data_IF_439581498451
#
_entry.id   IF_439581498451
#
_cell.length_a   1.000
_cell.length_b   1.000
_cell.length_c   1.000
_cell.angle_alpha   90.00
_cell.angle_beta   90.00
_cell.angle_gamma   90.00
#
_symmetry.space_group_name_H-M   'P 1'
#
loop_
_entity.id
_entity.type
_entity.pdbx_description
1 polymer ?
#
# COMPACT_ATOMS: atom_id res chain seq x y z
N UNK A 1 -39.46 -19.44 -10.18
CA UNK A 1 -37.87 -20.09 -9.07
C UNK A 1 -36.74 -18.81 -9.34
N UNK A 2 -37.73 -17.61 -9.29
CA UNK A 2 -36.89 -16.12 -9.67
C UNK A 2 -36.78 -14.81 -8.75
N UNK A 3 -37.18 -14.68 -7.96
CA UNK A 3 -37.35 -13.62 -7.33
C UNK A 3 -36.42 -13.49 -5.58
N UNK A 4 -35.78 -14.32 -5.33
CA UNK A 4 -34.68 -14.61 -3.91
C UNK A 4 -33.16 -13.53 -4.38
N UNK A 5 -33.15 -13.24 -5.58
CA UNK A 5 -32.18 -12.06 -5.81
C UNK A 5 -32.54 -10.92 -5.72
N UNK A 6 -33.68 -10.54 -5.20
CA UNK A 6 -33.93 -9.20 -5.35
C UNK A 6 -33.74 -8.31 -3.74
N UNK A 7 -33.79 -9.44 -2.46
CA UNK A 7 -33.77 -8.72 -1.40
C UNK A 7 -32.63 -8.77 -0.41
N UNK A 8 -31.41 -9.15 -0.71
CA UNK A 8 -30.03 -8.57 -0.58
C UNK A 8 -29.86 -7.34 -1.21
N UNK A 9 -30.22 -6.06 -0.77
CA UNK A 9 -29.73 -5.26 -1.44
C UNK A 9 -28.04 -5.45 -0.66
N UNK A 10 -27.06 -5.06 -2.02
CA UNK A 10 -25.72 -5.25 -2.12
C UNK A 10 -25.51 -4.43 -1.26
N UNK A 11 -25.12 -5.05 -0.23
CA UNK A 11 -23.86 -4.73 0.83
C UNK A 11 -23.11 -4.87 0.10
N UNK A 12 -22.34 -3.99 -0.70
CA UNK A 12 -20.88 -3.25 -1.45
C UNK A 12 -20.32 -2.94 0.46
N UNK A 13 -20.17 -3.88 0.98
CA UNK A 13 -19.14 -3.93 1.79
C UNK A 13 -18.00 -3.40 1.50
N UNK A 14 -18.25 -1.98 1.72
CA UNK A 14 -17.39 -0.92 0.93
C UNK A 14 -15.79 -1.40 1.33
N UNK A 15 -15.36 -2.48 0.95
CA UNK A 15 -14.18 -3.14 1.47
C UNK A 15 -13.16 -2.33 1.20
N UNK A 16 -13.08 -1.66 2.30
CA UNK A 16 -11.78 -0.41 2.32
C UNK A 16 -10.20 -0.89 2.41
N UNK A 17 -9.98 -0.49 0.74
CA UNK A 17 -8.40 -1.27 0.44
C UNK A 17 -7.37 -0.87 1.68
N UNK A 18 -7.68 0.38 2.48
CA UNK A 18 -7.16 0.53 3.01
C UNK A 18 -7.22 0.02 4.62
N UNK A 19 -8.06 -1.18 4.52
CA UNK A 19 -8.59 -1.89 6.11
C UNK A 19 -8.14 -3.38 5.82
N UNK A 20 -7.17 -3.39 6.63
CA UNK A 20 -6.10 -3.47 7.30
C UNK A 20 -5.04 -2.63 6.27
N UNK A 21 -4.64 -1.74 6.74
CA UNK A 21 -3.24 -0.85 6.24
C UNK A 21 -2.25 -1.78 5.08
N UNK A 22 -2.17 -1.77 3.62
CA UNK A 22 -1.32 -2.04 3.18
C UNK A 22 -0.29 -1.50 2.96
N UNK A 23 0.45 -0.41 3.30
CA UNK A 23 1.38 0.52 3.47
C UNK A 23 2.09 0.37 4.48
N UNK A 24 3.06 0.58 4.39
CA UNK A 24 4.24 0.23 5.07
C UNK A 24 3.61 1.31 6.56
N UNK A 25 4.11 1.04 7.69
CA UNK A 25 3.76 1.18 8.89
C UNK A 25 3.98 2.62 8.80
N UNK A 26 3.04 3.35 9.47
CA UNK A 26 3.16 4.89 9.49
C UNK A 26 2.71 5.76 8.50
N UNK A 27 2.78 5.37 7.03
CA UNK A 27 2.47 5.29 5.94
C UNK A 27 0.65 5.32 5.74
N UNK A 28 0.78 6.95 5.26
CA UNK A 28 -0.78 6.98 4.84
C UNK A 28 -1.67 6.38 3.67
N UNK A 29 -2.43 5.97 3.93
CA UNK A 29 -3.41 5.23 2.71
C UNK A 29 -4.25 5.73 2.17
N UNK A 30 -4.90 5.91 1.06
CA UNK A 30 -5.85 6.78 0.02
C UNK A 30 -6.77 6.15 -0.68
N UNK A 31 -7.86 5.19 -0.29
CA UNK A 31 -9.07 4.76 -1.08
C UNK A 31 -9.13 5.71 -2.41
N UNK A 32 -9.36 5.36 -3.35
CA UNK A 32 -9.83 5.96 -4.84
C UNK A 32 -10.41 4.54 -5.85
N UNK A 33 -11.40 5.20 -6.34
CA UNK A 33 -11.83 3.95 -6.86
C UNK A 33 -12.45 2.55 -6.19
N UNK A 34 -11.84 2.23 -5.40
CA UNK A 34 -12.01 0.51 -4.54
C UNK A 34 -10.66 0.31 -4.91
N UNK A 35 -9.30 0.66 -4.87
CA UNK A 35 -8.25 0.83 -4.94
C UNK A 35 -7.44 1.32 -3.31
N UNK A 36 -6.32 1.07 -3.29
CA UNK A 36 -5.58 1.95 -2.38
C UNK A 36 -4.36 2.39 -3.14
N UNK A 37 -3.97 3.26 -2.68
CA UNK A 37 -2.59 4.40 -2.92
C UNK A 37 -2.24 4.51 -1.88
N UNK A 38 -0.72 4.61 -1.77
CA UNK A 38 0.11 4.83 -0.36
C UNK A 38 1.01 6.11 -1.09
N UNK A 39 0.81 7.36 -0.06
CA UNK A 39 1.61 7.98 -0.22
C UNK A 39 2.91 8.02 0.52
N UNK A 40 3.96 7.22 -0.33
CA UNK A 40 5.46 7.02 -0.10
C UNK A 40 6.03 8.23 0.66
N UNK A 41 7.14 8.30 1.40
CA UNK A 41 7.83 9.33 2.23
C UNK A 41 9.13 9.23 1.04
N UNK A 42 9.80 10.29 1.01
CA UNK A 42 10.95 10.46 0.25
C UNK A 42 11.65 8.98 0.38
N UNK A 43 12.34 8.82 -0.72
CA UNK A 43 13.35 7.45 -0.19
C UNK A 43 12.68 6.00 -0.75
N UNK A 44 11.64 6.06 -0.66
CA UNK A 44 10.80 5.16 -0.54
C UNK A 44 9.72 5.07 -1.76
N UNK A 45 9.33 3.50 -2.66
CA UNK A 45 8.38 2.89 -3.65
C UNK A 45 8.01 2.32 -3.81
N UNK A 46 7.31 1.59 -4.64
CA UNK A 46 6.74 0.92 -4.91
C UNK A 46 4.84 0.58 -4.42
N UNK A 47 4.03 0.02 -4.83
CA UNK A 47 2.57 0.16 -3.66
C UNK A 47 2.30 0.09 -2.79
N UNK A 48 3.33 -1.08 -1.76
CA UNK A 48 2.93 -0.76 -0.13
C UNK A 48 4.34 0.43 0.39
N UNK A 49 5.02 1.42 -0.49
CA UNK A 49 6.08 2.01 -0.17
C UNK A 49 7.40 1.02 0.66
N UNK A 50 7.35 -0.06 0.11
CA UNK A 50 8.67 -1.33 0.98
C UNK A 50 9.91 -1.04 0.25
N UNK A 51 9.90 -0.61 -0.50
CA UNK A 51 11.23 -0.63 -1.53
C UNK A 51 12.13 0.78 -1.32
N UNK A 52 12.84 1.04 -1.40
CA UNK A 52 13.93 1.93 -1.20
C UNK A 52 14.16 2.62 -2.85
N UNK A 53 13.92 4.06 -2.96
CA UNK A 53 14.66 4.23 -4.68
C UNK A 53 15.88 4.58 -4.75
N UNK A 54 16.77 4.77 -3.44
CA UNK A 54 18.13 4.51 -3.32
C UNK A 54 19.06 3.20 -2.96
N UNK A 55 18.71 1.89 -3.15
CA UNK A 55 19.01 0.98 -2.11
C UNK A 55 20.79 0.88 -2.60
N UNK A 56 21.69 1.17 -1.75
CA UNK A 56 22.59 0.64 -1.80
C UNK A 56 23.43 -0.52 -2.14
N UNK A 57 23.36 -1.07 -3.34
CA UNK A 57 23.88 -2.21 -4.31
C UNK A 57 24.81 -2.15 -4.68
N UNK A 58 25.19 -2.52 -3.59
CA UNK A 58 27.43 -3.19 -4.12
C UNK A 58 27.67 -3.54 -3.03
N UNK A 59 29.12 -4.06 -3.00
CA UNK A 59 29.87 -4.38 -2.14
C UNK A 59 30.26 -3.96 -0.64
N UNK A 60 29.66 -2.42 -0.39
CA UNK A 60 29.80 -1.50 0.32
C UNK A 60 29.03 -1.02 1.75
N UNK A 61 28.13 -2.24 1.75
CA UNK A 61 26.69 -2.22 2.46
C UNK A 61 26.74 -3.10 3.54
N UNK A 62 27.98 -2.44 4.85
CA UNK A 62 27.54 -3.16 6.32
C UNK A 62 26.03 -2.70 6.54
N UNK A 63 25.11 -3.75 7.27
CA UNK A 63 23.68 -3.15 7.43
C UNK A 63 23.32 -2.18 8.27
N UNK A 64 21.83 -1.71 8.39
CA UNK A 64 21.40 -0.84 9.14
C UNK A 64 21.14 0.74 8.85
N UNK A 65 21.55 1.29 7.75
CA UNK A 65 20.86 2.56 6.68
C UNK A 65 20.90 2.22 5.69
N UNK A 66 19.44 2.22 5.31
CA UNK A 66 19.07 1.91 3.96
C UNK A 66 18.96 3.33 3.28
N UNK A 67 19.66 3.83 3.15
CA UNK A 67 19.68 5.50 2.10
C UNK A 67 21.52 5.56 1.94
N UNK A 68 21.84 5.48 0.43
CA UNK A 68 23.19 6.47 -0.26
C UNK A 68 22.88 7.58 0.17
N UNK A 69 24.04 8.15 1.13
CA UNK A 69 24.82 9.64 1.15
C UNK A 69 25.38 9.53 -0.09
N UNK A 70 24.67 11.03 -1.03
CA UNK A 70 25.29 11.31 -1.93
C UNK A 70 26.20 12.07 -1.39
#
# INVERSE_FOLDING_TARGET
LSHLVSFFPLLQIALDPCNPNPCQQGVQCHSIEGRYICACPDGYYGNECMTLKHPCIGQHCPGEIKMCAS
#
